data_IF_765781893255
#
_entry.id   IF_765781893255
#
_cell.length_a   1.000
_cell.length_b   1.000
_cell.length_c   1.000
_cell.angle_alpha   90.00
_cell.angle_beta   90.00
_cell.angle_gamma   90.00
#
_symmetry.space_group_name_H-M   'P 1'
#
loop_
_entity.id
_entity.type
_entity.pdbx_description
1 polymer ?
#
# COMPACT_ATOMS: atom_id res chain seq x y z
N UNK A 1 -49.65 21.66 -34.45
CA UNK A 1 -49.71 20.94 -36.38
C UNK A 1 -47.89 20.95 -36.96
N UNK A 2 -48.05 19.41 -36.95
CA UNK A 2 -47.30 18.40 -38.48
C UNK A 2 -46.00 18.01 -38.18
N UNK A 3 -46.69 17.05 -37.47
CA UNK A 3 -45.14 15.88 -37.78
C UNK A 3 -44.31 15.52 -38.68
N UNK A 4 -43.07 14.97 -38.52
CA UNK A 4 -42.47 14.13 -39.22
C UNK A 4 -41.40 13.46 -38.50
N UNK A 5 -41.74 12.40 -38.49
CA UNK A 5 -41.26 11.05 -38.99
C UNK A 5 -39.70 11.11 -39.52
N UNK A 6 -38.50 10.32 -38.76
CA UNK A 6 -38.63 8.87 -38.36
C UNK A 6 -37.22 8.78 -39.92
N UNK A 7 -35.93 8.35 -39.41
CA UNK A 7 -35.63 7.18 -40.45
C UNK A 7 -33.79 6.59 -39.73
N UNK A 8 -34.67 4.82 -39.37
CA UNK A 8 -33.79 4.10 -38.49
C UNK A 8 -32.94 3.90 -39.66
N UNK A 9 -31.87 3.83 -39.79
CA UNK A 9 -30.82 2.82 -40.89
C UNK A 9 -29.94 2.50 -39.68
N UNK A 10 -30.52 0.70 -39.97
CA UNK A 10 -30.19 -0.93 -39.47
C UNK A 10 -28.59 -0.93 -40.36
N UNK A 11 -27.02 -1.15 -40.25
CA UNK A 11 -26.20 -1.63 -40.36
C UNK A 11 -25.99 -3.00 -39.74
N UNK A 12 -26.13 -3.61 -40.53
CA UNK A 12 -25.37 -5.08 -39.98
C UNK A 12 -24.22 -5.36 -41.00
N UNK A 13 -23.06 -5.18 -39.78
CA UNK A 13 -21.76 -5.64 -40.11
C UNK A 13 -21.76 -6.78 -39.41
N UNK A 14 -21.28 -8.14 -40.95
CA UNK A 14 -20.92 -9.46 -41.66
C UNK A 14 -19.75 -9.79 -40.10
N UNK A 15 -19.69 -10.45 -39.27
CA UNK A 15 -18.09 -11.04 -38.67
C UNK A 15 -17.69 -12.10 -39.58
N UNK A 16 -16.78 -11.78 -40.63
CA UNK A 16 -16.12 -13.12 -41.29
C UNK A 16 -15.04 -13.66 -40.19
N UNK A 17 -15.16 -14.50 -39.65
CA UNK A 17 -14.42 -15.68 -38.94
C UNK A 17 -13.67 -16.40 -39.82
N UNK A 18 -12.07 -15.53 -39.45
CA UNK A 18 -10.93 -16.56 -40.12
C UNK A 18 -10.44 -17.07 -38.70
N UNK A 19 -10.51 -18.85 -39.04
CA UNK A 19 -10.45 -20.15 -38.47
C UNK A 19 -8.72 -19.97 -38.60
N UNK A 20 -7.36 -19.91 -37.91
CA UNK A 20 -6.34 -20.15 -38.33
C UNK A 20 -6.12 -21.50 -37.17
N UNK A 21 -6.13 -23.06 -37.63
CA UNK A 21 -5.61 -23.72 -36.90
C UNK A 21 -3.91 -24.05 -36.58
N UNK A 22 -3.38 -23.62 -35.54
CA UNK A 22 -2.09 -24.50 -35.32
C UNK A 22 -1.95 -25.36 -34.28
N UNK A 23 -1.65 -26.74 -34.88
CA UNK A 23 -1.91 -28.15 -33.92
C UNK A 23 -0.52 -27.80 -33.08
N UNK A 24 -0.41 -27.71 -31.87
CA UNK A 24 0.72 -27.52 -31.21
C UNK A 24 0.45 -28.51 -29.94
N UNK A 25 1.58 -29.37 -29.75
CA UNK A 25 2.00 -30.78 -28.76
C UNK A 25 1.45 -30.63 -27.16
N UNK A 26 0.85 -31.40 -27.00
CA UNK A 26 0.85 -31.49 -25.55
C UNK A 26 1.96 -32.42 -24.97
N UNK A 27 2.72 -31.90 -24.14
CA UNK A 27 3.72 -32.61 -23.43
C UNK A 27 3.23 -33.27 -21.97
N UNK A 28 2.97 -34.60 -22.09
CA UNK A 28 2.77 -34.97 -20.97
C UNK A 28 3.79 -35.47 -20.22
N UNK A 29 3.58 -34.82 -18.77
CA UNK A 29 4.95 -35.09 -18.10
C UNK A 29 3.98 -35.92 -16.62
N UNK A 30 4.63 -37.39 -17.09
CA UNK A 30 3.82 -38.71 -15.73
C UNK A 30 4.97 -38.32 -14.51
N UNK A 31 4.11 -38.68 -13.20
CA UNK A 31 4.80 -38.61 -11.97
C UNK A 31 5.93 -39.75 -11.60
N UNK A 32 6.92 -40.21 -11.42
CA UNK A 32 7.62 -41.01 -10.89
C UNK A 32 7.44 -41.36 -9.40
N UNK A 33 6.75 -43.17 -9.35
CA UNK A 33 6.70 -43.03 -7.43
C UNK A 33 7.90 -43.23 -7.31
N UNK A 34 8.73 -42.91 -6.43
CA UNK A 34 9.97 -43.83 -6.00
C UNK A 34 9.57 -44.17 -4.66
N UNK A 35 9.84 -45.19 -4.22
CA UNK A 35 9.10 -46.39 -3.03
C UNK A 35 10.81 -46.27 -2.66
N UNK A 36 10.90 -46.21 -1.58
CA UNK A 36 12.80 -46.81 -1.03
C UNK A 36 12.04 -46.47 0.41
N UNK A 37 12.54 -47.83 1.62
CA UNK A 37 12.36 -48.90 2.61
C UNK A 37 13.04 -48.05 4.24
N UNK A 38 11.95 -48.21 4.86
CA UNK A 38 12.92 -48.16 6.58
C UNK A 38 13.58 -48.36 6.52
N UNK A 39 14.41 -47.97 7.66
CA UNK A 39 15.54 -48.38 8.50
C UNK A 39 15.34 -47.92 9.90
N UNK A 40 15.52 -48.65 10.90
CA UNK A 40 15.23 -48.50 12.41
C UNK A 40 16.53 -47.93 13.10
N UNK A 41 15.71 -47.10 14.47
CA UNK A 41 16.49 -45.85 15.29
C UNK A 41 17.65 -47.47 16.18
N UNK A 42 18.82 -46.40 17.26
CA UNK A 42 18.41 -46.18 18.34
C UNK A 42 18.96 -44.63 18.60
N UNK A 43 18.21 -43.93 19.30
CA UNK A 43 18.74 -43.06 20.37
C UNK A 43 20.11 -42.51 21.13
N UNK A 44 19.93 -41.37 21.15
CA UNK A 44 20.49 -40.79 22.32
C UNK A 44 19.91 -39.52 22.28
N UNK A 45 19.60 -39.20 23.43
CA UNK A 45 19.13 -37.64 24.29
C UNK A 45 20.46 -36.59 24.80
N UNK A 46 20.07 -35.82 24.09
CA UNK A 46 20.99 -34.63 24.83
C UNK A 46 20.11 -33.55 24.04
N UNK A 47 19.91 -32.60 25.30
CA UNK A 47 19.71 -30.85 24.92
C UNK A 47 21.30 -30.23 25.13
N UNK A 48 20.76 -29.06 23.81
CA UNK A 48 22.18 -28.13 24.04
C UNK A 48 21.19 -26.88 24.29
N UNK A 49 21.92 -26.00 24.73
CA UNK A 49 20.96 -24.54 25.43
C UNK A 49 21.42 -23.76 23.94
N UNK A 50 19.89 -22.76 24.15
CA UNK A 50 20.65 -21.60 23.23
C UNK A 50 20.16 -21.46 21.96
N UNK A 51 19.43 -21.27 21.71
CA UNK A 51 19.09 -20.83 20.15
C UNK A 51 19.51 -19.57 20.34
N UNK A 52 20.46 -19.27 19.52
CA UNK A 52 21.29 -18.02 18.65
C UNK A 52 20.90 -18.30 17.64
N UNK A 53 19.84 -17.64 16.93
CA UNK A 53 19.40 -17.41 15.54
C UNK A 53 20.59 -17.81 14.45
N UNK A 54 20.50 -19.23 13.84
CA UNK A 54 21.34 -19.79 12.63
C UNK A 54 20.31 -18.10 11.44
N UNK A 55 22.08 -17.69 11.57
CA UNK A 55 21.69 -16.62 9.95
C UNK A 55 21.91 -17.35 9.14
N UNK A 56 21.37 -17.30 8.50
CA UNK A 56 21.16 -18.18 6.75
C UNK A 56 21.95 -17.65 6.02
N UNK A 57 23.21 -18.20 5.85
CA UNK A 57 24.39 -17.33 5.48
C UNK A 57 23.96 -17.02 3.43
N UNK A 58 22.28 -17.26 2.98
CA UNK A 58 22.24 -16.63 1.99
C UNK A 58 21.43 -15.43 2.02
N UNK A 59 21.59 -14.87 2.93
CA UNK A 59 20.68 -13.33 3.35
C UNK A 59 21.14 -12.38 3.18
N UNK A 60 20.86 -11.66 2.20
CA UNK A 60 21.12 -10.60 1.33
C UNK A 60 21.84 -9.66 1.95
N UNK A 61 20.80 -9.48 2.53
CA UNK A 61 20.93 -8.14 4.05
C UNK A 61 21.62 -9.06 5.71
N UNK A 62 22.21 -9.95 5.24
CA UNK A 62 22.97 -10.54 6.44
C UNK A 62 24.14 -9.57 7.55
N UNK A 63 24.43 -8.61 6.38
CA UNK A 63 25.51 -7.79 6.97
C UNK A 63 25.14 -6.37 6.65
N UNK A 64 23.57 -5.91 6.54
CA UNK A 64 23.62 -4.86 5.99
C UNK A 64 23.34 -4.29 7.45
N UNK A 65 23.68 -2.70 7.32
CA UNK A 65 23.94 -1.95 8.36
C UNK A 65 22.47 -1.29 9.07
N UNK A 66 21.67 -1.21 8.24
CA UNK A 66 20.10 -0.45 8.49
C UNK A 66 19.35 -1.64 7.00
N UNK A 67 17.84 -1.89 7.69
CA UNK A 67 17.25 -2.24 7.06
C UNK A 67 16.23 -2.13 7.10
N UNK A 68 15.34 -1.43 5.36
CA UNK A 68 13.89 -1.27 5.50
C UNK A 68 13.24 -2.68 5.01
N UNK A 69 12.18 -2.70 5.56
CA UNK A 69 11.30 -3.49 5.02
C UNK A 69 10.03 -3.02 4.86
N UNK A 70 9.05 -3.06 3.94
CA UNK A 70 7.54 -2.60 3.53
C UNK A 70 7.09 -3.34 3.11
N UNK A 71 5.83 -3.70 4.07
CA UNK A 71 4.61 -5.09 3.62
C UNK A 71 3.57 -3.97 3.19
N UNK A 72 3.24 -4.56 2.11
CA UNK A 72 1.47 -4.32 1.80
C UNK A 72 1.14 -5.47 2.12
N UNK A 73 -0.40 -5.53 3.01
CA UNK A 73 -0.51 -6.68 3.38
C UNK A 73 -1.78 -6.79 1.89
N UNK A 74 -1.90 -7.85 1.99
CA UNK A 74 -3.65 -8.41 1.48
C UNK A 74 -4.51 -8.70 2.11
N UNK A 75 -5.31 -7.36 1.98
CA UNK A 75 -6.54 -6.54 2.82
C UNK A 75 -7.21 -6.54 1.82
N UNK A 76 -7.48 -7.10 0.41
CA UNK A 76 -8.34 -6.75 -0.51
C UNK A 76 -7.95 -5.30 -1.08
N UNK A 77 -9.31 -5.12 -1.35
CA UNK A 77 -9.25 -3.28 -1.97
C UNK A 77 -8.78 -2.20 -1.16
N UNK A 78 -8.52 -2.83 0.54
CA UNK A 78 -8.49 -1.86 1.56
C UNK A 78 -6.61 -1.50 1.50
N UNK A 79 -5.93 -0.45 2.26
CA UNK A 79 -4.99 -0.31 2.45
C UNK A 79 -4.33 -0.77 4.14
N UNK A 80 -2.95 -1.06 3.91
CA UNK A 80 -2.42 -1.12 5.22
C UNK A 80 -1.24 -1.78 4.96
N UNK A 81 -0.29 -0.78 5.23
CA UNK A 81 1.09 -1.15 4.88
C UNK A 81 1.91 -0.57 6.33
N UNK A 82 2.88 -1.37 6.78
CA UNK A 82 3.95 -1.97 7.34
C UNK A 82 5.10 -1.40 7.05
N UNK A 83 6.09 -0.67 7.34
CA UNK A 83 6.91 -0.31 7.17
C UNK A 83 8.08 -0.29 8.97
N UNK A 84 8.94 -1.23 8.44
CA UNK A 84 10.20 -1.22 9.53
C UNK A 84 11.35 -1.27 9.16
N UNK A 85 11.97 0.05 9.52
CA UNK A 85 13.26 0.26 9.54
C UNK A 85 14.30 -0.04 11.07
N UNK A 86 14.93 -0.64 10.74
CA UNK A 86 15.78 -1.37 12.37
C UNK A 86 14.29 -1.59 13.12
N UNK A 87 14.14 -0.83 14.53
CA UNK A 87 13.34 -0.81 15.25
C UNK A 87 12.30 0.12 15.32
N UNK A 88 12.15 1.03 14.27
CA UNK A 88 10.84 2.02 14.14
C UNK A 88 10.21 0.87 13.51
N UNK A 89 9.23 1.37 13.75
CA UNK A 89 7.67 0.75 13.02
C UNK A 89 6.73 1.89 12.61
N UNK A 90 6.05 2.15 11.70
CA UNK A 90 5.63 2.87 10.39
C UNK A 90 4.42 1.99 10.36
N UNK A 91 2.84 2.45 10.47
CA UNK A 91 2.17 1.76 9.86
C UNK A 91 1.16 2.75 8.95
N UNK A 92 1.21 2.88 7.52
CA UNK A 92 0.27 3.35 6.87
C UNK A 92 -0.96 3.06 6.78
N UNK A 93 -2.14 3.87 6.96
CA UNK A 93 -3.65 3.11 7.28
C UNK A 93 -3.70 1.68 7.99
N UNK A 94 -4.98 1.50 7.65
CA UNK A 94 -5.34 0.36 8.52
C UNK A 94 -6.44 -0.36 8.07
N UNK A 95 -6.57 -0.72 6.92
CA UNK A 95 -7.57 -1.54 6.06
C UNK A 95 -8.78 -0.83 6.59
N UNK A 96 -10.05 -2.13 6.28
CA UNK A 96 -11.15 -1.77 6.49
C UNK A 96 -11.42 -2.92 7.80
N UNK A 97 -12.78 -2.53 8.34
CA UNK A 97 -12.67 -2.79 10.28
C UNK A 97 -13.00 -4.54 9.98
N UNK A 98 -13.04 -4.95 8.96
CA UNK A 98 -12.98 -6.60 9.26
C UNK A 98 -12.20 -7.03 9.02
N UNK A 99 -10.70 -6.63 8.46
CA UNK A 99 -9.37 -7.16 7.99
C UNK A 99 -8.47 -6.90 10.03
N UNK A 100 -8.90 -6.28 11.02
CA UNK A 100 -8.39 -6.13 11.94
C UNK A 100 -7.72 -7.44 12.51
N UNK A 101 -7.95 -8.57 12.50
CA UNK A 101 -7.94 -9.81 12.78
C UNK A 101 -6.35 -9.83 12.28
N UNK A 102 -6.39 -10.25 11.04
CA UNK A 102 -4.69 -9.90 9.92
C UNK A 102 -3.87 -9.12 10.56
N UNK A 103 -4.20 -7.66 10.84
CA UNK A 103 -3.38 -6.79 10.80
C UNK A 103 -2.72 -7.51 12.07
N UNK A 104 -3.76 -7.93 13.29
CA UNK A 104 -3.68 -7.93 14.38
C UNK A 104 -2.38 -9.41 14.34
N UNK A 105 -2.81 -10.41 13.74
CA UNK A 105 -1.55 -11.61 13.56
C UNK A 105 -0.61 -11.25 12.78
N UNK A 106 -0.70 -10.12 11.79
CA UNK A 106 0.64 -10.02 11.12
C UNK A 106 1.45 -8.92 12.31
N UNK A 107 0.84 -8.15 13.04
CA UNK A 107 2.13 -7.42 14.40
C UNK A 107 2.62 -8.33 15.64
N UNK A 108 1.61 -9.52 15.70
CA UNK A 108 1.51 -10.16 16.90
C UNK A 108 3.43 -10.97 15.94
N UNK A 109 3.03 -11.56 14.85
CA UNK A 109 4.25 -12.49 14.44
C UNK A 109 5.40 -12.13 14.27
N UNK A 110 5.29 -10.16 13.83
CA UNK A 110 6.50 -9.59 13.76
C UNK A 110 7.37 -9.17 15.15
N UNK A 111 6.49 -9.57 16.37
CA UNK A 111 6.91 -9.05 17.17
C UNK A 111 6.77 -7.63 17.37
N UNK A 112 6.10 -7.03 17.34
CA UNK A 112 5.19 -5.60 16.89
C UNK A 112 4.60 -5.21 18.53
N UNK A 113 4.79 -4.59 19.51
CA UNK A 113 3.69 -4.62 20.18
C UNK A 113 3.60 -2.57 20.47
N UNK A 114 4.59 -1.72 19.52
CA UNK A 114 4.35 -0.36 19.52
C UNK A 114 5.13 0.07 17.99
N UNK A 115 3.60 0.59 17.73
CA UNK A 115 3.55 1.61 16.36
C UNK A 115 4.39 3.15 16.61
N UNK A 116 5.32 3.43 16.25
CA UNK A 116 6.16 4.67 16.55
C UNK A 116 4.97 5.96 15.85
N UNK A 117 4.77 5.56 14.18
CA UNK A 117 4.38 6.57 13.76
C UNK A 117 2.78 5.76 12.94
N UNK A 118 1.65 6.08 13.10
CA UNK A 118 0.44 5.38 12.54
C UNK A 118 0.11 7.12 11.93
N UNK A 119 0.26 6.66 10.68
CA UNK A 119 -0.11 7.84 9.78
C UNK A 119 -1.87 7.27 8.81
N UNK A 120 -2.72 7.91 8.59
CA UNK A 120 -3.80 7.87 8.53
C UNK A 120 -4.02 8.97 7.16
N UNK A 121 -3.92 8.18 5.81
CA UNK A 121 -4.02 9.00 4.81
C UNK A 121 -4.88 10.15 4.47
N UNK A 122 -5.94 9.80 4.60
CA UNK A 122 -7.46 9.99 4.85
C UNK A 122 -8.34 8.88 5.48
N UNK A 123 -10.18 9.51 5.50
CA UNK A 123 -11.02 8.90 6.44
C UNK A 123 -11.72 8.04 5.86
N UNK A 124 -11.70 7.30 4.45
CA UNK A 124 -12.41 6.64 4.11
C UNK A 124 -12.29 4.64 4.47
N UNK A 125 -13.53 4.02 4.60
CA UNK A 125 -13.65 2.82 5.76
C UNK A 125 -12.72 1.93 5.09
N UNK A 126 -11.86 1.93 3.94
CA UNK A 126 -11.05 0.95 3.98
C UNK A 126 -9.58 1.29 3.76
N UNK A 127 -9.43 2.56 4.72
CA UNK A 127 -8.50 3.23 5.42
C UNK A 127 -7.86 2.97 7.11
N UNK A 128 -9.06 3.66 7.40
CA UNK A 128 -9.74 3.90 8.69
C UNK A 128 -10.13 2.70 8.95
N UNK A 129 -11.03 1.73 8.51
CA UNK A 129 -11.76 0.78 9.44
C UNK A 129 -11.21 0.45 10.91
N UNK A 130 -9.66 -0.12 11.00
CA UNK A 130 -9.40 -0.78 12.28
C UNK A 130 -8.24 0.31 12.96
N UNK A 131 -8.82 1.24 12.70
CA UNK A 131 -7.76 2.47 12.95
C UNK A 131 -8.31 2.39 14.83
N UNK A 132 -9.36 2.51 15.09
CA UNK A 132 -9.53 2.99 16.53
C UNK A 132 -9.29 1.13 17.13
N UNK A 133 -9.43 0.43 16.99
CA UNK A 133 -8.83 -0.78 17.36
C UNK A 133 -7.72 -0.93 17.52
N UNK A 134 -6.70 -0.48 16.38
CA UNK A 134 -5.63 -0.61 16.89
C UNK A 134 -4.99 0.68 17.40
N UNK A 135 -5.25 1.57 17.62
CA UNK A 135 -4.98 2.45 18.61
C UNK A 135 -5.15 1.80 20.03
N UNK A 136 -6.54 1.31 19.86
CA UNK A 136 -7.14 0.80 21.45
C UNK A 136 -6.04 -0.17 21.87
N UNK A 137 -5.50 -1.22 21.24
CA UNK A 137 -4.97 -2.31 21.73
C UNK A 137 -3.34 -2.44 21.17
N UNK A 138 -2.64 -1.76 20.93
CA UNK A 138 -1.46 -1.40 20.49
C UNK A 138 -0.78 0.11 20.79
N UNK A 139 0.31 0.01 21.56
CA UNK A 139 1.02 1.30 22.15
C UNK A 139 1.57 2.39 20.73
N UNK A 140 1.01 3.26 20.56
CA UNK A 140 0.73 4.04 19.58
C UNK A 140 2.01 5.68 20.02
N UNK A 141 2.89 5.79 19.88
CA UNK A 141 3.90 6.64 19.94
C UNK A 141 2.84 8.24 19.10
N UNK A 142 3.09 8.11 17.98
CA UNK A 142 2.45 9.62 17.24
C UNK A 142 1.30 9.34 16.26
N UNK A 143 0.48 9.86 16.06
CA UNK A 143 -0.82 9.72 15.06
C UNK A 143 -0.74 11.01 13.68
N UNK A 144 -0.34 11.00 12.92
CA UNK A 144 -0.94 11.70 11.68
C UNK A 144 -1.54 11.71 11.09
N UNK A 145 -2.42 12.78 10.71
CA UNK A 145 -3.73 12.50 9.88
C UNK A 145 -3.92 13.76 9.11
N UNK A 146 -4.54 14.14 8.23
CA UNK A 146 -5.22 15.66 7.42
C UNK A 146 -5.67 16.21 8.71
N UNK A 147 -5.88 17.77 8.83
CA UNK A 147 -7.26 18.11 9.50
C UNK A 147 -8.05 18.65 8.90
N UNK A 148 -8.92 17.82 8.72
CA UNK A 148 -10.44 18.39 8.20
C UNK A 148 -11.11 17.03 9.14
N UNK A 149 -13.23 16.92 9.23
CA UNK A 149 -13.87 16.64 10.12
C UNK A 149 -14.32 15.53 8.84
N UNK A 150 -14.76 14.37 9.36
CA UNK A 150 -15.98 13.37 8.18
C UNK A 150 -16.92 13.48 9.26
N UNK A 151 -18.12 12.89 8.74
CA UNK A 151 -19.35 12.93 9.23
C UNK A 151 -19.22 11.27 9.14
N UNK A 152 -18.78 10.24 9.90
CA UNK A 152 -18.88 9.24 9.51
C UNK A 152 -19.01 8.46 10.86
N UNK A 153 -18.95 7.02 11.06
CA UNK A 153 -19.18 6.25 11.99
C UNK A 153 -17.86 5.73 12.43
N UNK A 154 -17.09 5.72 11.32
CA UNK A 154 -15.84 5.33 11.77
C UNK A 154 -14.80 6.45 12.19
N UNK A 155 -14.54 7.60 11.77
CA UNK A 155 -14.11 8.51 12.28
C UNK A 155 -14.53 9.06 13.84
N UNK A 156 -15.62 8.89 14.07
CA UNK A 156 -16.19 9.00 15.01
C UNK A 156 -15.60 8.27 16.31
N UNK A 157 -15.07 7.21 15.48
CA UNK A 157 -15.01 5.85 16.58
C UNK A 157 -13.19 6.37 16.53
N UNK A 158 -12.59 6.12 15.70
CA UNK A 158 -11.36 6.74 16.07
C UNK A 158 -10.82 8.18 16.87
N UNK A 159 -11.92 9.30 16.68
CA UNK A 159 -11.75 10.42 17.81
C UNK A 159 -12.36 9.81 18.91
N UNK A 160 -12.71 9.31 19.40
CA UNK A 160 -13.22 8.50 20.48
C UNK A 160 -12.00 7.69 21.25
N UNK A 161 -11.29 6.58 20.50
CA UNK A 161 -10.12 6.27 20.64
C UNK A 161 -8.99 6.72 21.05
N UNK A 162 -8.89 7.99 19.91
CA UNK A 162 -7.51 9.06 20.41
C UNK A 162 -7.73 9.76 21.54
N UNK A 163 -9.17 10.41 21.96
CA UNK A 163 -9.22 10.89 23.02
C UNK A 163 -9.54 9.71 24.41
N UNK A 164 -9.95 8.22 24.07
CA UNK A 164 -9.10 7.97 25.26
C UNK A 164 -7.93 7.39 25.76
N UNK A 165 -7.46 7.72 24.67
CA UNK A 165 -5.54 7.15 24.77
C UNK A 165 -5.32 8.66 25.41
N UNK A 166 -5.70 9.44 25.68
CA UNK A 166 -5.51 10.96 25.87
C UNK A 166 -3.56 11.38 25.47
N UNK A 167 -2.87 11.65 26.58
CA UNK A 167 -1.43 12.34 26.56
C UNK A 167 -0.97 10.91 26.51
N UNK A 168 -1.41 9.80 26.09
CA UNK A 168 -0.15 8.65 25.91
C UNK A 168 0.42 8.35 24.44
N UNK A 169 -0.59 9.19 23.43
CA UNK A 169 -0.29 9.32 22.23
C UNK A 169 -0.15 10.75 22.06
N UNK A 170 0.46 10.80 20.79
CA UNK A 170 0.89 12.37 20.32
C UNK A 170 -0.04 12.46 18.95
N UNK A 171 -0.76 13.07 18.85
CA UNK A 171 -1.70 13.59 17.76
C UNK A 171 -1.66 14.74 16.70
N UNK A 172 -1.11 14.59 15.71
CA UNK A 172 -0.68 15.84 15.06
C UNK A 172 -1.86 15.82 13.70
N UNK A 173 -2.58 16.36 13.59
CA UNK A 173 -3.52 17.17 12.87
C UNK A 173 -2.98 18.28 11.71
N UNK A 174 -2.31 17.49 10.59
CA UNK A 174 -1.51 18.38 9.67
C UNK A 174 -2.55 19.57 8.69
N UNK A 175 -1.91 20.68 8.38
CA UNK A 175 -2.55 21.75 7.82
C UNK A 175 -1.31 21.91 7.01
N UNK A 176 0.18 21.69 7.30
CA UNK A 176 1.30 22.02 6.62
C UNK A 176 2.33 20.64 6.18
N UNK A 177 2.81 20.66 5.39
CA UNK A 177 3.80 19.55 5.07
C UNK A 177 4.53 19.00 6.77
N UNK A 178 5.17 17.90 6.90
CA UNK A 178 5.63 17.70 7.94
C UNK A 178 6.85 16.85 7.50
N UNK A 179 7.57 16.58 8.12
CA UNK A 179 8.55 15.34 8.10
C UNK A 179 8.81 14.87 9.61
N UNK A 180 8.97 13.66 9.67
CA UNK A 180 9.38 12.72 10.40
C UNK A 180 10.36 12.32 10.77
N UNK A 181 10.97 12.94 11.98
CA UNK A 181 12.51 12.15 12.25
C UNK A 181 12.69 10.70 12.38
N UNK A 182 13.52 10.13 11.49
CA UNK A 182 14.06 8.73 11.13
C UNK A 182 15.39 8.61 12.32
N UNK A 183 15.98 7.84 13.02
CA UNK A 183 16.82 7.32 12.94
C UNK A 183 18.39 7.27 12.37
N UNK A 184 17.65 7.09 10.69
CA UNK A 184 18.04 6.88 9.41
C UNK A 184 17.51 7.04 8.50
N UNK A 185 17.81 7.64 7.56
CA UNK A 185 17.32 8.04 6.21
C UNK A 185 15.95 9.48 6.68
N UNK A 186 15.12 9.64 5.94
CA UNK A 186 14.23 10.31 5.94
C UNK A 186 12.51 10.06 5.95
N UNK A 187 11.74 10.37 6.55
CA UNK A 187 9.98 10.45 5.89
C UNK A 187 9.38 11.82 5.60
N UNK A 188 8.61 12.22 5.14
CA UNK A 188 8.26 13.43 4.86
C UNK A 188 6.91 13.17 4.37
N UNK A 189 5.70 14.06 5.06
CA UNK A 189 4.13 13.64 4.40
C UNK A 189 4.06 15.16 3.72
N UNK A 190 3.50 14.91 2.99
CA UNK A 190 2.75 16.21 2.11
C UNK A 190 1.35 16.50 2.12
N UNK A 191 0.95 17.49 2.37
CA UNK A 191 -0.44 17.94 2.63
C UNK A 191 -0.98 18.45 1.38
N UNK A 192 -2.47 18.13 1.33
CA UNK A 192 -3.20 18.39 0.30
C UNK A 192 -3.65 19.72 -0.14
N UNK A 193 -3.22 20.81 -0.46
CA UNK A 193 -3.57 22.14 -0.56
C UNK A 193 -4.76 22.08 -2.22
N UNK A 194 -6.02 21.30 -2.17
CA UNK A 194 -6.67 20.98 -3.54
C UNK A 194 -7.71 21.91 -2.95
N UNK A 195 -8.30 21.96 -1.41
CA UNK A 195 -9.49 22.55 -0.71
C UNK A 195 -8.65 23.74 0.38
N UNK A 196 -8.20 25.04 -0.09
CA UNK A 196 -7.27 25.72 0.67
C UNK A 196 -8.28 26.31 1.65
N UNK A 197 -9.87 26.86 1.21
CA UNK A 197 -10.97 26.99 2.47
C UNK A 197 -11.61 26.20 2.80
N UNK A 198 -11.20 25.05 3.11
CA UNK A 198 -11.71 23.92 3.25
C UNK A 198 -11.98 24.11 5.12
N UNK A 199 -13.19 24.40 5.60
CA UNK A 199 -13.36 24.61 7.75
C UNK A 199 -12.45 23.57 7.85
N UNK A 200 -11.96 23.36 9.21
CA UNK A 200 -11.55 22.35 9.91
C UNK A 200 -11.93 21.82 11.03
N UNK A 201 -13.33 22.48 11.20
CA UNK A 201 -14.39 22.57 12.21
C UNK A 201 -15.66 21.46 11.50
N UNK A 202 -15.84 21.84 10.73
CA UNK A 202 -16.94 21.63 10.15
C UNK A 202 -16.92 19.86 9.18
N UNK A 203 -17.75 19.14 9.23
CA UNK A 203 -17.85 18.42 7.99
C UNK A 203 -17.43 18.68 6.32
N UNK A 204 -16.44 17.92 5.70
CA UNK A 204 -16.28 18.09 4.35
C UNK A 204 -17.98 17.67 3.90
N UNK A 205 -18.45 18.85 2.90
CA UNK A 205 -19.45 18.96 2.29
C UNK A 205 -19.78 17.41 1.57
N UNK A 206 -18.66 16.97 0.91
CA UNK A 206 -18.79 15.89 0.05
C UNK A 206 -17.76 14.67 0.11
N UNK A 207 -18.37 13.62 0.26
CA UNK A 207 -17.59 12.24 0.69
C UNK A 207 -16.60 12.36 -0.71
N UNK A 208 -16.70 12.84 -1.79
CA UNK A 208 -15.61 12.77 -3.04
C UNK A 208 -14.46 13.74 -2.61
N UNK A 209 -14.52 14.07 -1.87
CA UNK A 209 -13.43 15.54 -1.18
C UNK A 209 -12.51 14.80 -0.58
N UNK A 210 -12.98 13.24 0.14
CA UNK A 210 -11.73 12.90 1.02
C UNK A 210 -10.50 12.13 0.38
N UNK A 211 -10.35 11.78 -0.71
CA UNK A 211 -9.55 11.54 -1.52
C UNK A 211 -8.58 12.58 -1.63
N UNK A 212 -8.82 13.54 -2.14
CA UNK A 212 -8.15 14.44 -2.73
C UNK A 212 -7.71 15.17 -1.67
N UNK A 213 -7.89 14.66 -0.40
CA UNK A 213 -7.63 15.37 0.69
C UNK A 213 -6.13 14.27 1.81
N UNK A 214 -6.02 13.07 0.79
CA UNK A 214 -5.23 12.11 1.02
C UNK A 214 -3.77 12.73 1.50
N UNK A 215 -3.39 12.83 2.66
CA UNK A 215 -1.56 12.57 2.75
C UNK A 215 -0.62 11.60 1.89
N UNK A 216 0.35 12.35 1.19
CA UNK A 216 1.39 11.56 0.35
C UNK A 216 2.32 11.82 1.34
N UNK A 217 2.84 10.17 1.36
CA UNK A 217 4.14 9.98 2.05
C UNK A 217 5.03 9.62 1.07
N UNK A 218 6.73 10.19 1.54
CA UNK A 218 7.60 9.56 0.88
C UNK A 218 8.90 9.37 1.73
N UNK A 219 9.33 7.99 1.47
CA UNK A 219 10.83 7.35 2.66
C UNK A 219 11.67 7.79 1.58
N UNK A 220 12.87 7.80 2.33
CA UNK A 220 14.43 7.24 1.89
C UNK A 220 15.37 7.13 2.54
N UNK A 221 16.10 5.96 2.44
CA UNK A 221 17.04 5.46 2.92
C UNK A 221 17.56 5.27 1.55
N UNK A 222 19.27 5.67 2.00
CA UNK A 222 20.50 6.14 1.13
C UNK A 222 20.21 6.06 -0.40
N UNK A 223 20.03 5.06 -1.25
CA UNK A 223 19.67 5.72 -2.64
C UNK A 223 18.38 5.15 -3.57
N UNK A 224 17.87 4.49 -2.18
CA UNK A 224 16.27 4.30 -2.21
C UNK A 224 15.21 5.24 -1.85
N UNK A 225 14.36 5.22 -2.76
CA UNK A 225 13.13 5.81 -2.56
C UNK A 225 11.71 5.48 -2.68
N UNK A 226 11.26 5.49 -1.60
CA UNK A 226 9.26 5.24 -1.85
C UNK A 226 8.32 6.43 -1.46
N UNK A 227 7.10 6.10 -2.70
CA UNK A 227 6.33 6.92 -2.25
C UNK A 227 4.86 6.27 -2.12
N UNK A 228 4.04 6.66 -0.96
CA UNK A 228 2.63 5.79 -0.24
C UNK A 228 1.39 7.08 -1.06
N UNK A 229 0.85 6.98 -1.83
CA UNK A 229 0.12 7.96 -2.17
C UNK A 229 -1.09 7.83 -1.80
N UNK A 230 -2.10 7.04 -0.63
CA UNK A 230 -3.21 6.77 -0.68
C UNK A 230 -4.07 6.66 -1.65
N UNK A 231 -5.29 7.34 -1.32
CA UNK A 231 -6.19 7.28 -2.56
C UNK A 231 -6.33 8.69 -3.21
N UNK A 232 -5.13 9.20 -3.39
CA UNK A 232 -4.81 10.59 -4.33
C UNK A 232 -5.27 10.75 -5.82
N UNK A 233 -6.78 11.00 -5.81
CA UNK A 233 -7.21 11.43 -7.45
C UNK A 233 -6.98 12.41 -7.73
N UNK A 234 -7.38 12.87 -8.83
CA UNK A 234 -6.63 13.38 -10.16
C UNK A 234 -6.41 15.27 -9.68
N UNK A 235 -6.97 15.69 -9.13
CA UNK A 235 -6.92 17.34 -8.17
C UNK A 235 -5.97 17.21 -7.64
N UNK A 236 -5.67 16.22 -6.31
CA UNK A 236 -4.87 15.90 -5.60
C UNK A 236 -3.26 15.18 -5.83
N UNK A 237 -3.10 14.99 -7.21
CA UNK A 237 -1.92 14.34 -7.96
C UNK A 237 -1.95 15.74 -9.13
N UNK A 238 -2.60 16.63 -9.26
CA UNK A 238 -2.18 17.97 -10.19
C UNK A 238 -1.91 18.56 -8.84
N UNK A 239 -2.35 18.68 -7.98
CA UNK A 239 -1.56 19.81 -6.84
C UNK A 239 -0.17 19.06 -6.27
N UNK A 240 0.03 17.67 -5.99
CA UNK A 240 1.58 17.34 -5.59
C UNK A 240 2.46 17.59 -6.82
N UNK A 241 2.16 17.56 -7.67
CA UNK A 241 3.31 17.42 -9.25
C UNK A 241 3.66 18.80 -9.17
N UNK A 242 2.01 20.13 -8.90
CA UNK A 242 2.57 21.56 -8.40
C UNK A 242 3.43 22.19 -7.58
N UNK A 243 3.76 20.78 -6.77
CA UNK A 243 4.68 20.88 -5.46
C UNK A 243 6.18 20.47 -5.97
N UNK A 244 6.96 20.93 -6.45
CA UNK A 244 8.14 20.76 -7.32
C UNK A 244 9.34 20.22 -6.45
N UNK A 245 9.17 20.51 -5.25
CA UNK A 245 10.28 19.89 -4.22
C UNK A 245 9.94 18.67 -4.08
N UNK A 246 8.88 17.92 -4.07
CA UNK A 246 8.63 16.92 -4.08
C UNK A 246 8.96 15.96 -5.36
N UNK A 247 9.34 16.23 -6.57
CA UNK A 247 9.50 16.30 -7.66
C UNK A 247 11.02 15.37 -7.93
N UNK A 248 11.02 14.22 -7.93
CA UNK A 248 12.33 13.27 -8.04
C UNK A 248 11.74 11.93 -8.42
N UNK A 249 12.93 11.06 -8.29
CA UNK A 249 12.96 9.60 -8.44
C UNK A 249 12.00 8.55 -7.54
N UNK A 250 11.60 7.75 -7.36
CA UNK A 250 10.55 6.76 -6.62
C UNK A 250 10.76 5.71 -6.92
N UNK A 251 11.71 4.83 -6.31
CA UNK A 251 12.35 3.22 -6.73
C UNK A 251 10.63 2.39 -6.86
N UNK A 252 10.13 2.77 -5.58
CA UNK A 252 8.43 1.76 -5.26
C UNK A 252 7.60 2.85 -5.26
N UNK A 253 6.36 2.98 -5.38
CA UNK A 253 5.21 3.62 -5.25
C UNK A 253 4.18 2.56 -5.00
N UNK A 254 3.32 2.79 -4.02
CA UNK A 254 2.24 2.11 -3.68
C UNK A 254 1.23 3.24 -4.76
N UNK A 255 0.97 2.72 -5.58
CA UNK A 255 -0.37 3.43 -6.56
C UNK A 255 -1.32 3.60 -5.97
N UNK A 256 -2.12 5.01 -6.37
CA UNK A 256 -3.07 5.57 -5.40
C UNK A 256 -4.60 4.59 -6.01
N UNK A 257 -5.33 5.02 -5.03
CA UNK A 257 -7.17 4.84 -5.35
C UNK A 257 -7.16 3.22 -6.06
N UNK A 258 -6.43 2.41 -5.29
CA UNK A 258 -6.77 1.22 -5.87
C UNK A 258 -6.65 0.44 -7.34
N UNK A 259 -6.10 1.56 -8.04
CA UNK A 259 -5.01 1.87 -9.52
C UNK A 259 -6.70 2.06 -10.77
N UNK A 260 -7.11 3.20 -9.99
CA UNK A 260 -8.01 4.26 -10.87
C UNK A 260 -6.84 4.94 -11.73
N UNK A 261 -7.23 5.68 -12.72
CA UNK A 261 -6.41 6.07 -13.81
C UNK A 261 -7.03 7.34 -14.11
N UNK A 262 -5.64 8.17 -13.96
CA UNK A 262 -6.04 9.56 -14.28
C UNK A 262 -4.78 9.92 -15.24
N UNK A 263 -5.02 11.37 -15.97
CA UNK A 263 -4.00 12.03 -16.81
C UNK A 263 -2.56 12.17 -15.68
N UNK A 264 -3.01 13.03 -14.55
CA UNK A 264 -1.77 13.38 -13.70
C UNK A 264 -1.21 12.84 -13.43
N UNK A 265 -1.64 11.21 -12.62
CA UNK A 265 -0.91 10.00 -12.06
C UNK A 265 -0.48 10.03 -13.42
N UNK A 266 -0.60 9.34 -14.58
CA UNK A 266 0.24 9.32 -15.69
C UNK A 266 1.47 9.80 -16.00
N UNK A 267 1.13 11.57 -15.65
CA UNK A 267 1.94 12.62 -16.03
C UNK A 267 3.01 12.33 -14.79
N UNK A 268 2.64 12.46 -13.35
CA UNK A 268 3.48 12.07 -12.23
C UNK A 268 4.46 10.87 -12.40
N UNK A 269 4.15 9.58 -12.57
CA UNK A 269 4.59 8.43 -12.73
C UNK A 269 5.80 8.35 -14.18
N UNK A 270 5.26 8.61 -15.01
CA UNK A 270 6.45 9.39 -16.60
C UNK A 270 7.48 9.95 -15.68
N UNK A 271 7.32 10.93 -14.75
CA UNK A 271 8.49 11.19 -14.33
C UNK A 271 9.13 11.28 -13.05
N UNK A 272 8.86 9.42 -12.63
CA UNK A 272 9.63 9.07 -10.88
C UNK A 272 10.56 8.18 -11.74
N UNK A 273 11.03 7.39 -12.70
CA UNK A 273 11.94 6.13 -12.88
C UNK A 273 11.24 5.04 -12.06
N UNK A 274 10.33 4.34 -11.81
CA UNK A 274 9.31 3.83 -11.08
C UNK A 274 10.15 2.28 -11.37
N UNK A 275 10.33 1.65 -10.69
CA UNK A 275 10.92 0.16 -10.02
C UNK A 275 10.16 -1.29 -10.36
N UNK A 276 9.08 -0.66 -9.03
CA UNK A 276 8.62 -1.62 -8.26
C UNK A 276 7.23 -0.32 -7.76
N UNK A 277 6.12 -1.58 -8.03
CA UNK A 277 4.69 -0.50 -7.73
C UNK A 277 3.86 -1.50 -6.65
N UNK A 278 3.05 -1.27 -6.34
CA UNK A 278 1.41 -2.37 -5.65
C UNK A 278 0.34 -1.30 -5.83
N UNK A 279 -0.88 -2.54 -6.07
CA UNK A 279 -1.70 -1.58 -6.60
C UNK A 279 -2.57 -2.79 -4.69
N UNK A 280 -3.21 -1.82 -4.27
CA UNK A 280 -3.86 -2.92 -3.50
C UNK A 280 -5.53 -2.84 -4.05
N UNK A 281 -5.65 -4.08 -4.03
CA UNK A 281 -6.77 -4.46 -4.95
C UNK A 281 -7.75 -5.89 -4.31
N UNK A 282 -8.88 -6.43 -4.62
CA UNK A 282 -9.26 -7.47 -4.36
C UNK A 282 -9.34 -8.96 -5.58
N UNK A 283 -9.66 -7.80 -7.41
CA UNK A 283 -9.00 -8.37 -8.08
C UNK A 283 -8.81 -7.99 -9.28
N UNK A 284 -8.09 -8.49 -10.00
CA UNK A 284 -7.59 -7.58 -11.45
C UNK A 284 -8.74 -6.85 -12.25
N UNK A 285 -9.71 -7.39 -11.71
CA UNK A 285 -10.91 -6.83 -12.88
C UNK A 285 -11.42 -5.56 -12.12
N UNK A 286 -10.96 -5.07 -11.33
CA UNK A 286 -11.49 -3.93 -10.52
C UNK A 286 -10.45 -3.26 -10.85
N UNK A 287 -9.11 -3.17 -11.19
CA UNK A 287 -7.83 -2.11 -11.26
C UNK A 287 -8.34 -1.97 -13.06
N UNK A 288 -7.89 -0.24 -12.94
CA UNK A 288 -8.12 0.13 -14.52
C UNK A 288 -7.29 -0.70 -15.42
N UNK A 289 -7.39 -0.63 -16.49
CA UNK A 289 -6.39 -1.49 -17.53
C UNK A 289 -4.97 -0.33 -17.93
N UNK A 290 -5.60 1.02 -18.23
CA UNK A 290 -4.77 2.08 -18.78
C UNK A 290 -3.61 1.91 -17.07
N UNK A 291 -3.49 1.76 -16.20
CA UNK A 291 -2.73 1.36 -14.78
C UNK A 291 -1.76 0.60 -15.06
N UNK A 292 -2.44 -0.45 -15.66
CA UNK A 292 -1.63 -2.05 -15.90
C UNK A 292 -0.63 -1.74 -16.67
N UNK A 293 -1.34 -1.09 -18.03
CA UNK A 293 -0.55 -1.03 -19.04
C UNK A 293 0.85 -0.01 -18.75
N UNK A 294 0.37 1.35 -17.89
CA UNK A 294 1.28 2.56 -17.64
C UNK A 294 2.62 1.44 -16.87
N UNK A 295 2.02 0.99 -15.51
CA UNK A 295 3.15 0.27 -15.22
C UNK A 295 4.25 -0.43 -15.98
N UNK A 296 3.46 -1.41 -16.65
CA UNK A 296 4.05 -2.20 -17.83
C UNK A 296 5.46 -1.43 -19.22
N UNK A 297 4.71 -0.39 -19.53
CA UNK A 297 5.37 0.63 -20.60
C UNK A 297 6.42 1.46 -19.61
N UNK A 298 6.62 1.74 -18.43
CA UNK A 298 7.79 2.32 -17.59
C UNK A 298 8.12 1.08 -17.32
N UNK A 299 8.16 0.02 -17.73
CA UNK A 299 9.05 -1.79 -17.00
C UNK A 299 8.98 -1.74 -15.66
N UNK A 300 8.18 -1.80 -15.20
CA UNK A 300 8.04 -1.47 -13.38
C UNK A 300 7.34 -2.98 -13.37
N UNK A 301 8.05 -3.70 -12.14
CA UNK A 301 7.30 -5.00 -11.86
C UNK A 301 6.10 -4.19 -10.99
N UNK A 302 5.03 -4.88 -10.92
CA UNK A 302 3.73 -4.68 -10.69
C UNK A 302 3.77 -5.13 -9.70
N UNK A 303 2.94 -5.24 -8.22
CA UNK A 303 2.55 -6.72 -7.27
C UNK A 303 1.29 -5.87 -7.16
N UNK A 304 0.30 -6.92 -6.63
CA UNK A 304 -1.25 -6.80 -6.67
C UNK A 304 -1.43 -7.39 -5.19
N UNK A 305 -2.02 -6.84 -4.56
CA UNK A 305 -2.00 -7.20 -3.06
C UNK A 305 -2.97 -8.62 -2.88
N UNK A 306 -4.16 -8.88 -4.05
CA UNK A 306 -4.59 -10.15 -4.29
C UNK A 306 -4.39 -11.63 -4.49
N UNK A 307 -2.86 -11.25 -4.47
CA UNK A 307 -2.16 -12.39 -4.55
C UNK A 307 -1.18 -12.67 -3.51
N UNK A 308 -1.35 -12.14 -2.38
CA UNK A 308 -0.56 -12.14 -1.13
C UNK A 308 -0.16 -10.39 -0.48
N UNK A 309 0.26 -10.59 0.37
CA UNK A 309 0.76 -9.96 1.08
C UNK A 309 2.68 -9.78 0.68
N UNK A 310 2.80 -8.39 -0.09
CA UNK A 310 3.46 -7.63 -0.81
C UNK A 310 4.97 -7.26 0.27
N UNK A 311 6.30 -7.99 0.16
CA UNK A 311 6.96 -7.85 1.21
C UNK A 311 8.59 -7.09 -0.09
N UNK A 312 8.96 -6.02 0.24
CA UNK A 312 9.99 -5.27 -0.45
C UNK A 312 10.79 -5.07 1.04
N UNK A 313 12.32 -5.62 0.79
CA UNK A 313 13.65 -5.28 2.01
C UNK A 313 14.81 -4.73 0.69
N UNK A 314 15.19 -3.66 1.84
CA UNK A 314 16.89 -2.76 1.58
C UNK A 314 17.27 -2.54 2.41
N UNK A 315 18.38 -2.31 1.89
CA UNK A 315 19.55 -1.97 2.74
C UNK A 315 19.77 0.09 2.47
N UNK A 316 18.83 0.53 1.25
CA UNK A 316 19.42 1.23 0.53
C UNK A 316 19.69 1.13 -0.92
N UNK A 317 20.42 0.36 -1.03
CA UNK A 317 21.13 0.00 -2.75
C UNK A 317 20.68 -1.49 -3.15
N UNK A 318 20.58 -2.09 -2.65
CA UNK A 318 19.76 -3.93 -3.18
C UNK A 318 18.11 -3.69 -2.47
N UNK A 319 17.59 -4.50 -3.50
CA UNK A 319 15.90 -4.30 -3.01
C UNK A 319 15.65 -5.62 -3.41
N UNK A 320 15.26 -6.04 -2.86
CA UNK A 320 14.26 -7.47 -3.00
C UNK A 320 13.19 -7.80 -2.72
N UNK A 321 12.19 -7.13 -3.70
CA UNK A 321 10.47 -7.92 -3.43
C UNK A 321 10.08 -9.16 -3.67
N UNK A 322 8.91 -9.67 -3.08
CA UNK A 322 8.67 -11.14 -2.78
C UNK A 322 7.10 -10.75 -2.52
N UNK A 323 6.20 -11.80 -3.13
CA UNK A 323 4.77 -11.76 -3.02
C UNK A 323 4.27 -13.59 -2.74
#
# INVERSE_FOLDING_TARGET
>A
MKYSKLIIASICIVLTACICACTGEVLQVTPQQGTGQLGTAPGQTDNPPGHAGSLNPDDTFANAEHLLTIRVMETGKSDCILIKLDDTIIMIDTADADDYGEICDMLESLGVAKIDHLILTHFDNDHIGSAARVIEDFEIGQVYMPNYVRDSGLYRSLMASIMKRGEAITVNRLNDDTEISLPVGSMWINVSRVYPELSHEDPIPEDSMDNDLSLICGLTLDEFSALFMGDAEKARCEDFIAQTKYAGKYDFVKLPHHGSHNKALRDLLMGCDVKYGVICSDALANIEVEVVNLMRNLGALTYFSYNGTMVLRTDGKVVECTQ
#
